data_IF_675738205408
#
_entry.id   IF_675738205408
#
_cell.length_a   1.000
_cell.length_b   1.000
_cell.length_c   1.000
_cell.angle_alpha   90.00
_cell.angle_beta   90.00
_cell.angle_gamma   90.00
#
_symmetry.space_group_name_H-M   'P 1'
#
loop_
_entity.id
_entity.type
_entity.pdbx_description
1 polymer ?
#
# COMPACT_ATOMS: atom_id res chain seq x y z
N UNK A 1 8.49 -3.25 15.31
CA UNK A 1 9.09 -2.20 15.15
C UNK A 1 8.41 -0.73 14.41
N UNK A 2 8.04 -1.30 13.38
CA UNK A 2 6.94 -0.32 12.66
C UNK A 2 5.72 0.33 13.43
N UNK A 3 4.87 -0.36 14.07
CA UNK A 3 4.34 0.20 15.05
C UNK A 3 4.83 0.92 15.60
N UNK A 4 5.67 0.63 16.98
CA UNK A 4 6.57 0.98 17.51
C UNK A 4 6.89 2.62 17.25
N UNK A 5 7.62 2.65 16.16
CA UNK A 5 7.89 4.09 15.29
C UNK A 5 6.60 4.65 14.58
N UNK A 6 5.46 4.72 14.56
CA UNK A 6 4.54 5.01 13.69
C UNK A 6 4.61 5.43 12.24
N UNK A 7 5.40 4.24 12.21
CA UNK A 7 5.69 3.85 11.00
C UNK A 7 4.67 3.38 9.66
N UNK A 8 4.34 3.82 8.51
CA UNK A 8 3.67 3.66 7.63
C UNK A 8 3.69 2.14 6.71
N UNK A 9 3.11 1.20 5.77
CA UNK A 9 3.55 0.15 4.88
C UNK A 9 3.27 0.62 3.67
N UNK A 10 4.32 0.36 2.58
CA UNK A 10 3.63 1.12 1.34
C UNK A 10 3.27 -0.42 0.46
N UNK A 11 1.68 -0.18 0.04
CA UNK A 11 1.24 -1.37 -0.70
C UNK A 11 1.96 -0.97 -2.20
N UNK A 12 2.59 -1.62 -2.60
CA UNK A 12 2.92 -1.09 -3.92
C UNK A 12 2.89 -1.57 -5.19
N UNK A 13 2.63 -1.44 -6.12
CA UNK A 13 1.96 -2.25 -7.57
C UNK A 13 3.55 -2.31 -8.29
N UNK A 14 4.57 -1.36 -8.45
CA UNK A 14 5.63 -1.88 -9.27
C UNK A 14 6.25 -2.96 -9.35
N UNK A 15 6.62 -3.88 -8.57
CA UNK A 15 6.84 -5.30 -8.75
C UNK A 15 5.61 -5.99 -9.72
N UNK A 16 4.80 -5.37 -9.60
CA UNK A 16 3.49 -6.13 -10.14
C UNK A 16 3.34 -5.93 -11.86
N UNK A 17 4.16 -4.99 -12.42
CA UNK A 17 4.03 -4.13 -13.97
C UNK A 17 4.78 -3.98 -14.05
N UNK A 18 6.22 -3.93 -13.57
CA UNK A 18 7.24 -3.44 -14.13
C UNK A 18 8.28 -4.61 -14.05
N UNK A 19 7.96 -5.60 -12.81
CA UNK A 19 8.92 -6.55 -13.17
C UNK A 19 8.21 -8.20 -13.37
N UNK A 20 9.29 -9.29 -13.68
CA UNK A 20 8.82 -10.48 -14.11
C UNK A 20 8.29 -11.18 -12.69
N UNK A 21 8.33 -10.49 -11.48
CA UNK A 21 7.78 -11.40 -10.13
C UNK A 21 6.04 -11.18 -10.68
N UNK A 22 5.22 -10.02 -10.79
CA UNK A 22 3.74 -10.11 -11.28
C UNK A 22 3.13 -10.04 -9.54
N UNK A 23 3.23 -9.72 -8.75
CA UNK A 23 2.98 -9.46 -7.26
C UNK A 23 3.09 -8.17 -6.65
N UNK A 24 1.52 -7.85 -6.04
CA UNK A 24 1.94 -6.73 -5.41
C UNK A 24 2.21 -6.70 -3.99
N UNK A 25 3.34 -5.69 -3.74
CA UNK A 25 4.26 -6.12 -2.08
C UNK A 25 3.73 -5.18 -1.41
N UNK A 26 3.64 -5.23 -0.12
CA UNK A 26 4.13 -6.43 0.55
C UNK A 26 3.31 -7.67 0.59
N UNK A 27 4.01 -9.16 0.34
CA UNK A 27 3.81 -10.21 -0.07
C UNK A 27 2.64 -10.75 1.03
N UNK A 28 1.46 -11.61 0.97
CA UNK A 28 0.33 -12.09 1.83
C UNK A 28 1.10 -12.05 3.07
N UNK A 29 2.02 -12.71 3.25
CA UNK A 29 2.55 -13.44 4.59
C UNK A 29 2.88 -12.06 5.49
N UNK A 30 3.60 -10.98 4.79
CA UNK A 30 3.95 -9.88 5.49
C UNK A 30 2.71 -9.08 5.98
N UNK A 31 1.61 -8.73 4.71
CA UNK A 31 -0.08 -8.11 4.89
C UNK A 31 -0.66 -9.16 6.03
N UNK A 32 -0.50 -9.96 6.66
CA UNK A 32 -1.22 -10.76 7.50
C UNK A 32 -0.78 -9.86 9.02
N UNK A 33 1.10 -9.47 8.81
CA UNK A 33 1.20 -9.16 10.24
C UNK A 33 0.64 -7.39 10.10
N UNK A 34 0.59 -6.86 8.72
CA UNK A 34 0.41 -5.57 8.61
C UNK A 34 -0.75 -5.57 9.67
N UNK A 35 -1.86 -6.48 8.97
CA UNK A 35 -3.07 -6.52 9.84
C UNK A 35 -3.05 -6.57 11.78
N UNK A 36 -2.22 -8.06 11.80
CA UNK A 36 -2.21 -7.93 12.97
C UNK A 36 -2.06 -6.88 14.20
N UNK A 37 -1.14 -5.93 13.62
CA UNK A 37 -0.28 -5.27 14.34
C UNK A 37 -1.13 -3.51 14.17
N UNK A 38 -2.09 -3.73 13.30
CA UNK A 38 -2.85 -2.30 12.79
C UNK A 38 -2.18 -1.33 12.06
N UNK A 39 -1.18 -1.86 11.38
CA UNK A 39 0.23 -0.61 11.07
C UNK A 39 -0.86 -0.03 9.67
N UNK A 40 -0.69 1.02 9.47
CA UNK A 40 -1.57 1.80 8.35
C UNK A 40 -0.96 1.77 7.36
N UNK A 41 -1.75 1.65 6.00
CA UNK A 41 -0.92 1.60 4.74
C UNK A 41 -0.98 2.98 3.59
N UNK A 42 0.12 2.97 2.61
CA UNK A 42 -0.56 3.81 1.86
C UNK A 42 -0.64 3.01 0.55
N UNK A 43 -0.79 3.06 -0.73
CA UNK A 43 -1.07 2.68 -1.94
C UNK A 43 -0.08 3.31 -3.09
N UNK A 44 0.59 2.95 -3.68
CA UNK A 44 1.70 3.55 -4.90
C UNK A 44 2.12 2.49 -5.93
N UNK A 45 2.22 3.11 -7.14
CA UNK A 45 2.41 2.44 -8.36
C UNK A 45 4.06 2.35 -8.39
N UNK A 46 4.67 3.23 -7.62
CA UNK A 46 6.50 3.68 -7.96
C UNK A 46 6.47 3.91 -9.06
N UNK A 47 6.07 4.83 -9.71
CA UNK A 47 5.73 4.82 -11.40
C UNK A 47 7.52 5.41 -11.56
N UNK A 48 8.29 4.82 -12.91
CA UNK A 48 9.29 5.65 -13.41
C UNK A 48 8.97 6.43 -14.32
N UNK A 49 7.37 6.51 -15.24
CA UNK A 49 7.21 6.90 -16.53
C UNK A 49 5.89 7.82 -16.27
N UNK A 50 5.43 9.01 -17.17
CA UNK A 50 3.59 9.66 -16.97
C UNK A 50 3.07 8.13 -17.11
N UNK A 51 2.92 7.59 -18.12
CA UNK A 51 1.70 6.71 -18.27
C UNK A 51 1.48 5.50 -17.01
N UNK A 52 2.41 5.26 -16.10
CA UNK A 52 2.18 4.51 -15.33
C UNK A 52 1.65 5.07 -14.04
N UNK A 53 1.37 6.25 -13.80
CA UNK A 53 1.30 7.01 -12.22
C UNK A 53 -0.12 6.54 -12.43
N UNK A 54 -0.66 6.14 -10.93
CA UNK A 54 -1.59 5.13 -10.36
C UNK A 54 -1.69 3.99 -11.55
N UNK A 55 -0.87 3.20 -11.91
CA UNK A 55 -1.22 2.13 -12.43
C UNK A 55 -1.56 0.64 -11.53
N UNK A 56 -2.30 0.00 -11.81
CA UNK A 56 -2.91 -0.66 -10.42
C UNK A 56 -2.87 -0.49 -9.48
N UNK A 57 -3.37 0.88 -8.86
CA UNK A 57 -3.47 1.16 -8.38
C UNK A 57 -4.86 0.72 -7.28
N UNK A 58 -5.99 0.17 -8.31
CA UNK A 58 -7.19 -0.30 -7.73
C UNK A 58 -7.35 -1.49 -7.23
N UNK A 59 -6.38 -2.30 -8.34
CA UNK A 59 -5.62 -3.56 -7.35
C UNK A 59 -5.14 -3.91 -6.26
N UNK A 60 -4.29 -2.63 -5.70
CA UNK A 60 -3.98 -2.62 -4.71
C UNK A 60 -4.59 -2.12 -3.71
N UNK A 61 -6.06 -1.58 -3.65
CA UNK A 61 -6.93 -1.30 -2.99
C UNK A 61 -7.31 -2.36 -2.36
N UNK A 62 -7.95 -3.38 -3.58
CA UNK A 62 -8.81 -4.77 -3.58
C UNK A 62 -7.59 -5.24 -2.81
N UNK A 63 -6.46 -6.05 -3.16
CA UNK A 63 -5.26 -6.66 -2.30
C UNK A 63 -5.62 -6.05 -0.69
N UNK A 64 -5.23 -4.75 -0.46
CA UNK A 64 -5.66 -4.13 1.28
C UNK A 64 -6.78 -4.81 1.80
N UNK A 65 -8.21 -4.36 1.03
CA UNK A 65 -9.08 -4.84 1.61
C UNK A 65 -9.57 -6.87 1.71
N UNK A 66 -8.58 -6.97 0.92
CA UNK A 66 -8.55 -8.96 1.32
C UNK A 66 -8.33 -8.76 2.92
N UNK A 67 -7.80 -7.77 3.30
CA UNK A 67 -6.72 -8.25 4.67
C UNK A 67 -7.52 -7.58 5.90
N UNK A 68 -8.75 -6.76 5.48
CA UNK A 68 -9.87 -6.11 5.67
C UNK A 68 -9.22 -5.08 6.58
N UNK A 69 -8.09 -4.26 5.69
CA UNK A 69 -7.34 -2.83 5.88
C UNK A 69 -8.78 -1.83 4.50
N UNK A 70 -9.55 -1.43 5.31
CA UNK A 70 -10.73 -0.29 4.45
C UNK A 70 -9.96 1.01 4.43
N UNK A 71 -9.16 1.53 4.96
CA UNK A 71 -8.51 3.12 5.06
C UNK A 71 -7.13 3.05 4.90
N UNK A 72 -6.44 4.38 3.83
CA UNK A 72 -4.72 4.43 3.68
C UNK A 72 -4.62 5.72 4.64
N UNK A 73 -3.56 6.16 4.67
CA UNK A 73 -3.42 7.25 4.77
C UNK A 73 -2.34 8.47 3.30
N UNK A 74 -2.83 9.57 3.91
CA UNK A 74 -2.46 10.81 3.21
C UNK A 74 -1.57 11.11 3.72
N UNK A 75 -0.64 12.17 3.25
CA UNK A 75 0.25 13.25 3.55
C UNK A 75 -0.24 14.40 2.83
N UNK A 76 -0.17 15.70 4.11
CA UNK A 76 -0.30 17.10 3.59
C UNK A 76 0.61 17.30 4.39
N UNK A 77 1.59 18.60 4.08
CA UNK A 77 2.93 18.78 4.77
C UNK A 77 3.28 18.17 5.85
N UNK A 78 3.74 16.69 5.47
CA UNK A 78 4.44 15.85 6.76
C UNK A 78 2.59 15.26 7.70
N UNK A 79 1.58 16.10 7.73
CA UNK A 79 0.28 15.36 8.55
C UNK A 79 -0.12 14.68 7.63
N UNK A 80 -0.18 13.57 8.53
CA UNK A 80 -1.53 11.71 8.17
C UNK A 80 -2.69 12.68 8.23
N UNK A 81 -3.51 11.96 7.34
CA UNK A 81 -5.05 12.27 6.92
C UNK A 81 -5.62 10.72 6.44
N UNK A 82 -6.05 10.02 7.89
CA UNK A 82 -7.18 9.18 7.03
C UNK A 82 -7.96 9.42 5.99
N UNK A 83 -8.13 8.16 4.70
CA UNK A 83 -8.79 8.33 4.12
C UNK A 83 -9.59 6.52 3.73
N UNK A 84 -10.73 6.58 3.40
CA UNK A 84 -11.17 5.11 2.53
C UNK A 84 -10.58 5.26 1.37
N UNK A 85 -10.41 3.85 1.30
CA UNK A 85 -10.05 2.83 0.28
C UNK A 85 -11.17 2.66 -1.06
N UNK A 86 -11.22 3.56 -2.14
CA UNK A 86 -11.87 3.43 -3.38
C UNK A 86 -12.19 1.69 -3.45
#
# INVERSE_FOLDING_TARGET
MLEKNNMVVDINTGTFYRYPIKEITPYRDFMEYVKKYDIPVILSSDSHYSEHVGMKIKEAGEYAKEFGITEMITFDKRKRRMVEIG
#
